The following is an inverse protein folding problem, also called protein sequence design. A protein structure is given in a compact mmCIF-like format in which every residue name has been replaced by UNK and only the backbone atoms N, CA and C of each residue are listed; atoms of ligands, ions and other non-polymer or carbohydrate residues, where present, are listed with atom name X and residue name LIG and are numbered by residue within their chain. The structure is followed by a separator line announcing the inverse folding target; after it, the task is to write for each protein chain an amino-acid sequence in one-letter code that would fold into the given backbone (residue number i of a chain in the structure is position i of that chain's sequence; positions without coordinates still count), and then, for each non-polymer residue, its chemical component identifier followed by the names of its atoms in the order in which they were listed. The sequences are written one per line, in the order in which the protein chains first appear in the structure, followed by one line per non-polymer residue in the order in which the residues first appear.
data_IF_524568954466
#
_entry.id   IF_524568954466
#
_cell.length_a   1.000
_cell.length_b   1.000
_cell.length_c   1.000
_cell.angle_alpha   90.00
_cell.angle_beta   90.00
_cell.angle_gamma   90.00
#
_symmetry.space_group_name_H-M   'P 1'
#
loop_
_entity.id
_entity.type
_entity.pdbx_description
1 polymer ?
#
# COMPACT_ATOMS: atom_id res chain seq x y z
N UNK A 1 31.71 9.65 46.21
CA UNK A 1 31.76 8.07 46.76
C UNK A 1 31.14 7.50 45.84
N UNK A 2 31.62 6.34 45.71
CA UNK A 2 31.17 5.23 44.55
C UNK A 2 30.05 4.47 44.89
N UNK A 3 29.10 4.23 44.94
CA UNK A 3 28.93 2.67 44.89
C UNK A 3 28.24 2.16 42.96
N UNK A 4 28.82 0.99 43.01
CA UNK A 4 28.17 0.25 41.62
C UNK A 4 27.41 -1.30 42.21
N UNK A 5 27.07 -1.88 41.48
CA UNK A 5 26.22 -3.21 41.63
C UNK A 5 25.12 -3.30 41.29
N UNK A 6 25.38 -3.74 40.35
CA UNK A 6 25.40 -5.31 39.35
C UNK A 6 24.10 -5.85 40.09
N UNK A 7 22.87 -5.95 39.54
CA UNK A 7 21.85 -7.19 39.40
C UNK A 7 21.13 -6.86 38.06
N UNK A 8 22.11 -7.71 37.43
CA UNK A 8 21.60 -8.28 36.20
C UNK A 8 20.87 -9.56 35.62
N UNK A 9 19.74 -10.20 35.07
CA UNK A 9 19.32 -10.61 33.94
C UNK A 9 18.38 -11.75 34.27
N UNK A 10 17.89 -12.43 33.60
CA UNK A 10 16.57 -13.07 33.17
C UNK A 10 14.78 -12.99 33.88
N UNK A 11 14.42 -12.70 32.81
CA UNK A 11 13.07 -13.39 32.46
C UNK A 11 12.87 -12.95 30.92
N UNK A 12 13.65 -13.99 30.23
CA UNK A 12 13.60 -13.99 28.82
C UNK A 12 12.00 -14.24 28.53
N UNK A 13 11.17 -13.58 27.56
CA UNK A 13 10.02 -13.68 27.35
C UNK A 13 10.26 -14.41 26.27
N UNK A 14 10.38 -15.16 25.43
CA UNK A 14 10.48 -16.08 23.76
C UNK A 14 9.37 -15.57 23.12
N UNK A 15 9.46 -14.51 22.20
CA UNK A 15 8.95 -14.24 21.09
C UNK A 15 9.32 -15.00 20.19
N UNK A 16 8.06 -16.11 19.71
CA UNK A 16 8.11 -17.41 18.78
C UNK A 16 8.25 -16.82 17.62
N UNK A 17 9.50 -16.25 16.71
CA UNK A 17 9.95 -16.16 15.51
C UNK A 17 9.16 -17.23 14.46
N UNK A 18 8.17 -17.01 14.37
CA UNK A 18 7.39 -18.20 13.46
C UNK A 18 8.47 -18.04 12.02
N UNK A 19 9.17 -18.09 11.51
CA UNK A 19 9.94 -18.41 9.67
C UNK A 19 9.37 -18.27 8.81
N UNK A 20 8.25 -17.88 7.79
CA UNK A 20 7.97 -17.73 7.07
C UNK A 20 8.87 -17.96 6.20
N UNK A 21 9.71 -18.62 5.71
CA UNK A 21 10.44 -18.64 4.22
C UNK A 21 9.23 -19.09 3.18
N UNK A 22 9.01 -17.46 3.02
CA UNK A 22 7.94 -17.89 1.89
C UNK A 22 9.39 -17.27 0.79
N UNK A 23 9.45 -18.64 -0.69
CA UNK A 23 10.15 -18.18 -1.50
C UNK A 23 9.40 -17.56 -3.00
N UNK A 24 9.30 -16.35 -3.06
CA UNK A 24 8.72 -15.73 -3.92
C UNK A 24 9.47 -16.28 -5.49
N UNK A 25 8.76 -17.68 -6.10
CA UNK A 25 9.23 -17.49 -7.38
C UNK A 25 9.43 -16.36 -8.43
N UNK A 26 10.74 -16.31 -8.89
CA UNK A 26 11.33 -15.13 -9.59
C UNK A 26 10.32 -15.94 -10.93
N UNK A 27 9.95 -14.78 -11.71
CA UNK A 27 9.18 -15.10 -12.29
C UNK A 27 10.67 -14.96 -13.97
N UNK A 28 10.69 -15.78 -14.27
CA UNK A 28 11.51 -15.68 -15.87
C UNK A 28 11.01 -14.44 -16.32
N UNK A 29 12.34 -13.54 -16.40
CA UNK A 29 12.31 -12.52 -17.12
C UNK A 29 13.60 -12.88 -18.27
N UNK A 30 12.51 -13.35 -19.60
CA UNK A 30 13.12 -13.70 -20.81
C UNK A 30 13.21 -12.10 -21.38
N UNK A 31 14.31 -11.46 -21.37
CA UNK A 31 13.90 -10.29 -22.36
C UNK A 31 14.35 -10.76 -23.67
N UNK A 32 13.31 -10.50 -24.66
CA UNK A 32 12.64 -10.74 -25.39
C UNK A 32 13.49 -9.92 -26.29
N UNK A 33 14.40 -9.61 -26.43
CA UNK A 33 15.27 -9.02 -27.57
C UNK A 33 15.20 -9.27 -29.17
N UNK A 34 14.07 -8.24 -29.76
CA UNK A 34 13.90 -8.55 -31.07
C UNK A 34 15.34 -8.62 -31.89
N UNK A 35 15.40 -9.20 -32.77
CA UNK A 35 16.42 -9.62 -33.40
C UNK A 35 16.11 -10.02 -35.40
N UNK A 36 16.50 -9.04 -36.08
CA UNK A 36 15.98 -9.35 -37.91
C UNK A 36 16.79 -10.14 -38.04
N UNK A 37 15.63 -10.96 -39.15
CA UNK A 37 15.88 -12.01 -40.26
C UNK A 37 16.85 -12.05 -40.87
N UNK A 38 17.62 -12.69 -40.62
CA UNK A 38 19.34 -12.95 -41.48
C UNK A 38 19.69 -14.38 -41.68
N UNK A 39 19.73 -14.55 -42.86
CA UNK A 39 20.03 -15.42 -44.31
C UNK A 39 21.02 -16.02 -43.12
N UNK A 40 20.51 -18.27 -43.52
CA UNK A 40 21.53 -18.73 -43.29
C UNK A 40 21.22 -20.04 -43.61
N UNK A 41 21.87 -20.96 -44.86
CA UNK A 41 20.79 -22.37 -45.39
C UNK A 41 22.06 -23.39 -45.24
N UNK A 42 21.59 -24.55 -44.35
CA UNK A 42 22.29 -25.80 -44.81
C UNK A 42 21.01 -27.08 -44.52
N UNK A 43 20.90 -27.32 -45.50
CA UNK A 43 20.17 -29.27 -46.14
C UNK A 43 19.64 -29.93 -45.02
N UNK A 44 18.50 -30.21 -45.71
CA UNK A 44 18.11 -31.63 -45.06
C UNK A 44 17.32 -31.98 -46.52
N UNK A 45 17.33 -33.14 -46.59
CA UNK A 45 16.87 -34.07 -47.91
C UNK A 45 15.84 -34.41 -47.92
N UNK A 46 14.74 -34.44 -49.19
CA UNK A 46 14.00 -35.77 -49.44
C UNK A 46 12.40 -34.77 -49.98
N UNK A 47 11.96 -35.85 -50.96
CA UNK A 47 11.35 -35.21 -52.09
C UNK A 47 9.84 -34.74 -52.66
N UNK A 48 9.29 -34.02 -52.74
CA UNK A 48 8.01 -33.86 -53.52
C UNK A 48 7.89 -33.54 -55.14
N UNK A 49 7.15 -33.98 -55.75
CA UNK A 49 6.76 -34.10 -57.20
C UNK A 49 5.75 -32.82 -58.00
N UNK A 50 6.37 -32.69 -58.96
CA UNK A 50 5.18 -31.87 -60.14
C UNK A 50 4.97 -30.45 -60.08
N UNK A 51 5.44 -29.83 -61.36
CA UNK A 51 4.68 -29.19 -62.30
C UNK A 51 4.38 -27.88 -61.65
N UNK A 52 4.54 -26.75 -62.19
CA UNK A 52 5.35 -26.39 -63.78
C UNK A 52 4.82 -25.12 -64.04
N UNK A 53 6.07 -24.18 -65.41
CA UNK A 53 5.63 -22.80 -66.08
C UNK A 53 5.25 -21.43 -64.87
N UNK A 54 5.63 -20.40 -65.68
CA UNK A 54 6.54 -19.90 -66.70
C UNK A 54 6.68 -18.16 -66.89
N UNK A 55 7.39 -17.55 -66.97
CA UNK A 55 7.57 -16.86 -67.75
C UNK A 55 7.58 -15.17 -66.75
N UNK A 56 8.49 -14.79 -66.54
CA UNK A 56 9.44 -13.92 -67.13
C UNK A 56 8.59 -12.41 -67.47
N UNK A 57 9.49 -11.24 -66.95
CA UNK A 57 9.69 -10.06 -67.76
C UNK A 57 9.18 -8.72 -67.68
N UNK A 58 9.95 -8.06 -67.13
CA UNK A 58 10.43 -6.64 -67.02
C UNK A 58 9.12 -5.72 -67.36
N UNK A 59 9.26 -4.67 -67.06
CA UNK A 59 9.84 -3.32 -67.15
C UNK A 59 8.38 -2.00 -67.33
N UNK A 60 8.78 -0.66 -66.02
CA UNK A 60 8.44 0.20 -66.86
C UNK A 60 8.02 1.41 -66.31
N UNK A 61 8.08 2.02 -65.23
CA UNK A 61 8.08 3.71 -64.90
C UNK A 61 6.92 4.52 -66.17
N UNK A 62 6.73 5.28 -65.08
CA UNK A 62 6.02 6.46 -65.92
C UNK A 62 4.31 6.55 -65.37
N UNK A 63 3.96 7.50 -64.17
CA UNK A 63 4.00 8.69 -64.23
C UNK A 63 3.00 9.87 -64.76
N UNK A 64 1.90 10.31 -63.61
CA UNK A 64 1.44 11.51 -63.59
C UNK A 64 0.10 11.99 -62.88
N UNK A 65 0.50 12.87 -61.90
CA UNK A 65 -1.12 13.45 -60.94
C UNK A 65 -1.93 13.58 -61.81
N UNK A 66 -3.22 13.32 -60.83
CA UNK A 66 -4.23 13.94 -61.09
C UNK A 66 -5.25 14.02 -59.83
N UNK A 67 -4.87 15.19 -59.32
CA UNK A 67 -6.05 15.44 -57.92
C UNK A 67 -7.25 15.57 -58.42
N UNK A 68 -8.30 14.74 -57.79
CA UNK A 68 -9.79 14.39 -57.71
C UNK A 68 -10.45 14.30 -55.95
N UNK A 69 -10.88 15.09 -55.61
CA UNK A 69 -12.04 14.46 -54.76
C UNK A 69 -12.44 13.41 -54.08
N UNK A 70 -11.91 12.75 -52.72
CA UNK A 70 -12.31 11.66 -52.24
C UNK A 70 -13.58 11.64 -51.89
N UNK A 71 -14.83 10.97 -52.59
CA UNK A 71 -16.37 11.46 -51.54
C UNK A 71 -15.98 10.85 -49.92
N UNK A 72 -17.14 11.38 -49.51
CA UNK A 72 -16.85 11.32 -48.05
C UNK A 72 -18.03 10.00 -48.01
N UNK A 73 -17.67 9.00 -47.57
CA UNK A 73 -18.55 8.18 -46.68
C UNK A 73 -18.71 7.80 -45.73
N UNK A 74 -19.45 8.88 -45.34
CA UNK A 74 -20.13 9.23 -43.67
C UNK A 74 -21.08 7.86 -43.68
N UNK A 75 -20.63 6.42 -43.15
CA UNK A 75 -21.67 5.52 -42.79
C UNK A 75 -21.14 5.34 -41.55
N UNK A 76 -21.80 5.74 -40.37
CA UNK A 76 -21.51 5.21 -38.87
C UNK A 76 -22.27 3.75 -38.96
N UNK A 77 -21.17 2.91 -39.24
CA UNK A 77 -21.36 1.77 -38.65
C UNK A 77 -21.57 1.62 -37.01
N UNK A 78 -23.06 0.89 -37.13
CA UNK A 78 -23.48 0.77 -35.27
C UNK A 78 -22.18 0.28 -34.76
N UNK A 79 -21.75 0.60 -34.16
CA UNK A 79 -20.88 0.44 -32.78
C UNK A 79 -21.14 0.05 -32.35
N UNK A 80 -20.87 -1.89 -31.92
CA UNK A 80 -21.28 -2.81 -31.03
C UNK A 80 -21.19 -2.15 -29.99
N UNK A 81 -21.99 -1.98 -29.01
CA UNK A 81 -22.19 -1.19 -27.70
C UNK A 81 -21.59 -2.54 -27.12
N UNK A 82 -20.15 -2.65 -27.13
CA UNK A 82 -19.25 -3.52 -26.09
C UNK A 82 -19.23 -3.25 -24.62
N UNK A 83 -20.57 -3.73 -24.15
CA UNK A 83 -20.79 -3.93 -22.64
C UNK A 83 -19.51 -4.15 -22.18
N UNK A 84 -18.87 -3.48 -21.79
CA UNK A 84 -17.51 -3.28 -20.50
C UNK A 84 -18.19 -4.21 -19.31
N UNK A 85 -18.15 -5.24 -19.65
CA UNK A 85 -18.13 -6.57 -18.64
C UNK A 85 -16.68 -6.25 -18.00
N UNK A 86 -16.78 -5.43 -16.65
CA UNK A 86 -15.50 -5.17 -15.64
C UNK A 86 -15.57 -6.73 -15.46
N UNK A 87 -14.93 -7.23 -16.06
CA UNK A 87 -14.02 -8.77 -15.48
C UNK A 87 -13.32 -7.90 -14.37
N UNK A 88 -13.81 -8.22 -12.98
CA UNK A 88 -12.70 -7.99 -11.93
C UNK A 88 -11.52 -8.27 -11.71
N UNK A 89 -10.56 -6.89 -12.31
CA UNK A 89 -9.21 -7.12 -12.58
C UNK A 89 -8.42 -7.72 -11.19
N UNK A 90 -8.37 -9.00 -11.05
CA UNK A 90 -7.81 -9.67 -10.05
C UNK A 90 -6.29 -9.66 -10.28
N UNK A 91 -5.55 -9.21 -8.99
CA UNK A 91 -4.30 -8.48 -8.99
C UNK A 91 -3.51 -9.76 -8.36
N UNK A 92 -2.33 -9.03 -8.74
CA UNK A 92 -1.35 -9.62 -7.52
C UNK A 92 -1.24 -9.34 -6.14
N UNK A 93 -1.31 -10.38 -5.13
CA UNK A 93 -1.70 -10.01 -4.22
C UNK A 93 -0.28 -8.97 -3.53
N UNK A 94 0.33 -7.81 -3.16
CA UNK A 94 1.34 -7.07 -2.85
C UNK A 94 1.03 -6.42 -1.55
N UNK A 95 2.39 -6.28 -0.74
CA UNK A 95 2.41 -5.89 0.41
C UNK A 95 3.05 -4.45 0.14
N UNK A 96 2.91 -3.47 0.07
CA UNK A 96 3.88 -2.15 0.07
C UNK A 96 3.88 -1.21 0.89
N UNK A 97 5.47 -1.31 1.51
CA UNK A 97 5.67 0.08 2.23
C UNK A 97 5.02 1.52 1.83
N UNK A 98 4.64 1.55 2.54
CA UNK A 98 4.20 3.38 2.48
C UNK A 98 5.49 4.46 2.34
N UNK A 99 5.54 4.96 1.03
CA UNK A 99 6.86 5.81 0.67
C UNK A 99 6.80 6.92 1.81
N UNK A 100 8.22 7.54 1.91
CA UNK A 100 8.76 8.56 3.12
C UNK A 100 7.40 9.64 3.40
N UNK A 101 7.27 10.33 2.05
CA UNK A 101 5.50 11.36 1.56
C UNK A 101 4.40 10.41 2.19
N UNK A 102 4.39 9.48 2.18
CA UNK A 102 2.94 9.22 1.93
C UNK A 102 2.84 8.11 3.68
N UNK A 103 3.58 8.23 4.33
CA UNK A 103 4.40 7.76 5.79
C UNK A 103 3.73 9.15 6.40
N UNK A 104 4.46 10.30 5.64
CA UNK A 104 4.24 11.73 6.72
C UNK A 104 2.78 12.14 6.75
N UNK A 105 2.49 12.46 5.63
CA UNK A 105 1.15 12.89 5.34
C UNK A 105 -0.09 11.72 5.80
N UNK A 106 0.35 10.61 6.39
CA UNK A 106 -0.25 9.70 6.84
C UNK A 106 -0.39 9.88 8.31
N UNK A 107 0.66 10.15 8.93
CA UNK A 107 0.83 10.78 10.09
C UNK A 107 0.27 12.26 10.48
N UNK A 108 0.27 12.86 9.56
CA UNK A 108 -0.36 14.24 9.60
C UNK A 108 -1.66 14.31 9.88
N UNK A 109 -1.96 13.18 8.73
CA UNK A 109 -4.04 13.79 8.99
C UNK A 109 -4.20 12.23 10.12
N UNK A 110 -3.43 11.33 10.95
CA UNK A 110 -3.82 10.60 12.04
C UNK A 110 -3.85 11.16 12.90
N UNK A 111 -2.69 11.99 13.50
CA UNK A 111 -2.43 12.90 14.44
C UNK A 111 -3.47 14.21 14.35
N UNK A 112 -3.90 14.79 13.06
CA UNK A 112 -4.72 15.80 13.05
C UNK A 112 -3.75 16.74 13.14
N UNK A 113 -2.76 17.04 12.90
CA UNK A 113 -2.11 18.01 13.27
C UNK A 113 -1.78 19.45 12.03
N UNK A 114 -1.63 20.63 12.48
CA UNK A 114 -1.90 21.57 12.50
C UNK A 114 -1.12 22.08 10.66
N UNK A 115 -0.31 21.47 10.32
CA UNK A 115 0.96 21.66 9.57
C UNK A 115 1.61 20.95 8.91
N UNK A 116 1.89 21.00 7.47
CA UNK A 116 2.93 19.44 7.12
C UNK A 116 3.98 18.97 7.63
N UNK A 117 4.16 19.96 9.03
CA UNK A 117 5.95 19.36 9.37
C UNK A 117 6.77 19.01 8.49
N UNK A 118 8.16 18.80 8.98
CA UNK A 118 9.17 17.99 8.24
C UNK A 118 9.07 16.47 8.86
N UNK A 119 8.60 16.13 8.86
CA UNK A 119 8.18 14.66 9.29
C UNK A 119 9.22 13.62 8.19
N UNK A 120 8.69 13.87 6.42
CA UNK A 120 9.10 13.36 6.01
C UNK A 120 10.72 13.41 5.70
N UNK A 121 11.53 14.40 5.73
CA UNK A 121 13.26 14.44 5.99
C UNK A 121 13.48 14.01 7.71
N UNK A 122 12.97 13.63 8.65
CA UNK A 122 13.42 13.23 10.07
C UNK A 122 13.46 11.78 9.70
N UNK A 123 13.03 11.12 8.83
CA UNK A 123 12.93 9.43 8.71
C UNK A 123 13.96 8.93 7.51
N UNK A 124 14.80 8.13 7.38
CA UNK A 124 15.95 7.88 5.71
C UNK A 124 14.94 8.21 4.60
N UNK A 125 15.36 8.98 3.79
CA UNK A 125 14.70 8.88 2.63
C UNK A 125 14.78 7.03 1.49
N UNK A 126 13.80 7.31 0.91
CA UNK A 126 13.31 6.16 -0.13
C UNK A 126 14.57 6.49 -1.06
N UNK A 127 15.14 5.12 -1.19
CA UNK A 127 15.64 4.92 -2.98
C UNK A 127 14.69 5.22 -4.15
N UNK A 128 15.00 6.33 -4.69
CA UNK A 128 14.29 6.71 -5.68
C UNK A 128 14.77 6.45 -7.06
N UNK A 129 14.37 4.91 -7.69
CA UNK A 129 14.95 4.81 -8.76
C UNK A 129 14.33 5.23 -9.78
N UNK A 130 12.59 5.18 -10.17
CA UNK A 130 11.63 5.53 -11.10
C UNK A 130 10.59 6.39 -10.83
N UNK A 131 9.95 5.97 -9.58
CA UNK A 131 9.12 6.45 -8.87
C UNK A 131 9.13 6.18 -7.31
N UNK A 132 8.61 6.51 -6.30
CA UNK A 132 8.63 6.93 -5.03
C UNK A 132 7.81 5.43 -4.35
N UNK A 133 6.86 5.02 -5.04
CA UNK A 133 6.14 3.82 -4.88
C UNK A 133 6.95 2.42 -5.09
N UNK A 134 7.76 2.03 -5.56
CA UNK A 134 8.30 0.99 -6.16
C UNK A 134 8.41 0.02 -4.90
N UNK A 135 7.74 -1.12 -5.10
CA UNK A 135 7.84 -1.71 -3.72
C UNK A 135 9.19 -2.47 -3.89
N UNK A 136 9.93 -3.06 -4.33
CA UNK A 136 11.01 -3.71 -3.97
C UNK A 136 12.25 -3.07 -3.30
N UNK A 137 11.94 -1.31 -3.76
CA UNK A 137 12.74 -0.46 -3.27
C UNK A 137 12.12 0.12 -2.00
N UNK A 138 11.55 -0.03 -1.17
CA UNK A 138 10.64 0.16 -0.38
C UNK A 138 11.06 -1.03 1.10
N UNK A 139 12.15 -0.99 1.41
CA UNK A 139 12.44 -1.68 2.84
C UNK A 139 12.70 -1.14 4.04
N UNK A 140 12.91 -1.72 5.26
CA UNK A 140 13.02 -1.55 6.06
C UNK A 140 14.10 -1.66 7.06
N UNK A 141 15.28 -1.02 7.19
CA UNK A 141 16.65 -1.07 7.58
C UNK A 141 16.73 -1.00 8.77
N UNK A 142 18.14 -0.87 9.52
CA UNK A 142 18.21 -0.90 10.85
C UNK A 142 17.89 0.96 11.26
N UNK A 143 18.33 1.99 10.13
CA UNK A 143 18.52 3.28 10.30
C UNK A 143 16.96 3.91 10.18
N UNK A 144 15.91 3.51 9.36
CA UNK A 144 14.94 3.34 9.25
C UNK A 144 14.33 3.38 10.16
N UNK A 145 14.05 2.17 10.73
CA UNK A 145 13.66 1.63 12.55
C UNK A 145 13.70 2.59 13.25
N UNK A 146 14.63 3.00 13.44
CA UNK A 146 15.44 3.75 14.47
C UNK A 146 14.81 5.07 14.52
N UNK A 147 14.99 5.27 13.03
CA UNK A 147 14.08 6.89 12.70
C UNK A 147 12.58 7.04 13.10
N UNK A 148 11.51 5.87 12.28
CA UNK A 148 10.06 5.79 13.05
C UNK A 148 10.06 5.64 13.82
N UNK A 149 10.98 5.14 15.22
CA UNK A 149 11.14 4.88 16.99
C UNK A 149 10.88 6.31 17.49
N UNK A 150 11.96 6.75 17.29
CA UNK A 150 12.14 8.29 17.71
C UNK A 150 11.35 9.38 17.13
N UNK A 151 10.54 9.25 15.83
CA UNK A 151 9.64 9.96 15.58
C UNK A 151 8.24 9.63 16.04
N UNK A 152 7.79 8.53 16.35
CA UNK A 152 6.80 7.65 17.18
C UNK A 152 6.71 8.30 18.47
N UNK A 153 7.87 8.24 19.34
CA UNK A 153 7.99 8.28 20.77
C UNK A 153 8.29 9.95 20.97
N UNK A 154 8.48 10.58 20.10
CA UNK A 154 8.57 12.89 20.00
C UNK A 154 7.10 12.46 20.25
N UNK A 155 6.61 12.01 18.53
CA UNK A 155 5.40 12.54 18.47
C UNK A 155 3.93 12.37 19.77
N UNK A 156 3.92 11.01 20.29
CA UNK A 156 3.58 10.27 21.26
C UNK A 156 3.46 11.59 22.43
N UNK A 157 4.67 11.80 22.75
CA UNK A 157 5.05 12.85 23.56
C UNK A 157 4.49 14.14 23.60
N UNK A 158 4.63 14.79 22.06
CA UNK A 158 4.19 15.81 21.98
C UNK A 158 2.35 15.91 22.10
N UNK A 159 1.62 14.78 21.48
CA UNK A 159 0.67 14.53 21.73
C UNK A 159 -0.07 14.62 22.94
N UNK A 160 0.46 13.52 23.89
CA UNK A 160 -0.45 13.68 25.35
C UNK A 160 0.32 14.89 26.22
N UNK A 161 0.87 15.61 25.99
CA UNK A 161 1.38 16.74 26.62
C UNK A 161 0.28 17.68 25.97
N UNK A 162 -0.55 17.92 25.29
CA UNK A 162 -1.04 18.72 24.87
C UNK A 162 -2.90 18.50 24.72
N UNK A 163 -3.57 18.56 25.62
CA UNK A 163 -4.59 18.55 26.48
C UNK A 163 -6.00 18.60 25.05
N UNK A 164 -6.05 19.39 24.31
CA UNK A 164 -6.31 19.58 22.98
C UNK A 164 -6.02 18.72 21.82
N UNK A 165 -4.89 18.39 21.60
CA UNK A 165 -4.83 16.85 20.45
C UNK A 165 -5.30 15.59 20.98
N UNK A 166 -4.99 15.39 22.33
CA UNK A 166 -5.92 14.03 23.38
C UNK A 166 -7.21 14.18 22.75
N UNK A 167 -7.88 15.70 23.19
CA UNK A 167 -9.29 16.01 22.86
C UNK A 167 -9.62 15.67 21.58
N UNK A 168 -8.57 15.78 20.56
CA UNK A 168 -9.20 15.74 18.60
C UNK A 168 -8.87 14.47 18.57
N UNK A 169 -8.36 13.55 19.33
CA UNK A 169 -8.42 12.04 18.64
C UNK A 169 -8.94 10.87 19.60
N UNK A 170 -10.19 11.91 20.60
CA UNK A 170 -10.86 10.76 20.95
C UNK A 170 -11.93 11.38 21.05
N UNK A 171 -12.91 10.11 20.20
CA UNK A 171 -14.33 10.46 19.40
C UNK A 171 -15.09 11.43 20.31
N UNK A 172 -15.77 12.36 19.82
CA UNK A 172 -16.54 12.74 21.03
C UNK A 172 -17.85 12.24 21.39
N UNK A 173 -18.10 11.01 20.82
CA UNK A 173 -18.93 10.33 21.74
C UNK A 173 -18.57 8.93 22.54
N UNK A 174 -17.53 8.85 22.68
CA UNK A 174 -16.91 8.39 23.95
C UNK A 174 -17.15 8.28 25.13
N UNK A 175 -17.67 7.04 25.78
CA UNK A 175 -17.91 6.69 27.13
C UNK A 175 -16.95 7.69 27.99
N UNK A 176 -17.54 8.04 29.03
CA UNK A 176 -16.73 8.80 30.01
C UNK A 176 -15.98 8.32 31.20
N UNK A 177 -15.96 6.81 31.16
CA UNK A 177 -15.23 5.91 32.57
C UNK A 177 -14.26 5.85 31.47
N UNK A 178 -12.87 5.89 32.37
CA UNK A 178 -11.93 5.76 31.53
C UNK A 178 -11.40 4.13 30.66
N UNK A 179 -11.83 2.69 30.82
CA UNK A 179 -11.84 1.85 30.19
C UNK A 179 -12.30 2.27 28.55
N UNK A 180 -14.01 2.41 29.31
CA UNK A 180 -14.67 2.95 27.38
C UNK A 180 -14.13 3.79 26.65
N UNK A 181 -13.69 4.98 27.31
CA UNK A 181 -13.05 5.83 26.24
C UNK A 181 -12.01 5.48 26.20
N UNK A 182 -10.85 4.53 26.40
CA UNK A 182 -9.79 4.04 25.93
C UNK A 182 -10.13 3.00 24.73
N UNK A 183 -11.03 2.42 24.75
CA UNK A 183 -11.19 1.42 23.61
C UNK A 183 -11.93 2.39 22.89
N UNK A 184 -12.74 3.24 22.76
CA UNK A 184 -13.26 4.19 21.93
C UNK A 184 -12.01 5.11 20.78
N UNK A 185 -11.31 5.32 21.73
CA UNK A 185 -10.05 5.87 21.27
C UNK A 185 -9.39 4.74 20.23
N UNK A 186 -8.54 3.61 21.13
CA UNK A 186 -8.19 2.60 19.90
C UNK A 186 -8.93 2.16 18.60
N UNK A 187 -10.02 2.28 19.17
CA UNK A 187 -10.83 1.53 17.77
C UNK A 187 -10.98 2.87 16.58
N UNK A 188 -11.42 4.38 16.99
CA UNK A 188 -11.38 5.15 16.05
C UNK A 188 -10.02 5.52 15.59
N UNK A 189 -8.43 5.33 15.93
CA UNK A 189 -7.38 5.62 16.00
C UNK A 189 -7.33 4.70 14.94
N UNK A 190 -7.49 3.46 15.34
CA UNK A 190 -6.96 2.34 14.87
C UNK A 190 -7.43 1.75 13.79
N UNK A 191 -8.79 2.53 13.38
CA UNK A 191 -8.97 2.27 12.15
C UNK A 191 -9.18 3.18 11.20
N UNK A 192 -8.61 4.16 11.42
CA UNK A 192 -7.57 5.24 10.45
C UNK A 192 -6.66 4.60 10.73
N UNK A 193 -5.66 4.14 11.47
CA UNK A 193 -4.42 3.46 11.28
C UNK A 193 -4.19 2.57 10.37
N UNK A 194 -5.03 1.91 10.57
CA UNK A 194 -4.93 0.01 9.63
C UNK A 194 -5.68 0.74 8.03
N UNK A 195 -6.70 1.90 8.21
CA UNK A 195 -7.50 1.66 6.95
C UNK A 195 -8.33 0.57 7.09
N UNK A 196 -8.83 0.27 7.90
CA UNK A 196 -9.95 -1.49 8.21
C UNK A 196 -10.13 -0.76 9.63
N UNK A 197 -11.62 -1.47 9.74
CA UNK A 197 -12.09 -2.06 11.19
C UNK A 197 -10.91 -2.93 11.55
N UNK A 198 -10.85 -2.67 12.70
CA UNK A 198 -9.39 -3.98 13.72
C UNK A 198 -10.73 -5.04 14.24
N UNK A 199 -9.97 -6.00 14.19
CA UNK A 199 -10.27 -7.05 14.93
C UNK A 199 -10.86 -6.86 16.17
N UNK A 200 -11.41 -7.93 16.91
CA UNK A 200 -11.79 -8.09 18.49
C UNK A 200 -10.25 -8.38 19.17
N UNK A 201 -9.22 -9.02 18.64
CA UNK A 201 -8.09 -9.45 19.21
C UNK A 201 -7.44 -8.04 19.27
N UNK A 202 -6.78 -7.54 18.03
CA UNK A 202 -6.31 -6.31 17.88
C UNK A 202 -7.04 -5.30 18.79
N UNK A 203 -8.16 -4.91 19.04
CA UNK A 203 -8.81 -3.97 20.15
C UNK A 203 -8.29 -4.32 21.49
N UNK A 204 -8.29 -6.38 21.97
CA UNK A 204 -7.85 -5.98 23.17
C UNK A 204 -6.68 -6.36 23.56
N UNK A 205 -5.58 -6.35 22.17
CA UNK A 205 -4.60 -6.25 22.55
C UNK A 205 -3.63 -4.78 22.45
N UNK A 206 -4.69 -3.96 22.32
CA UNK A 206 -3.92 -2.66 22.44
C UNK A 206 -4.81 -2.11 24.02
N UNK A 207 -5.67 -2.24 23.94
CA UNK A 207 -6.46 -2.18 25.33
C UNK A 207 -5.78 -2.87 26.45
N UNK A 208 -5.09 -3.88 26.26
CA UNK A 208 -4.15 -4.51 27.84
C UNK A 208 -2.62 -3.63 27.34
N UNK A 209 -1.99 -3.32 26.40
CA UNK A 209 -0.99 -2.03 26.36
C UNK A 209 -1.31 -1.09 26.53
N UNK A 210 -2.62 -0.12 26.68
CA UNK A 210 -3.19 0.74 27.13
C UNK A 210 -2.87 0.93 28.68
N UNK A 211 -3.51 -0.40 29.43
CA UNK A 211 -3.70 -0.86 30.80
C UNK A 211 -2.63 -0.63 31.50
N UNK A 212 -1.52 -1.55 31.09
CA UNK A 212 -0.34 -1.22 31.30
C UNK A 212 1.13 -0.26 31.27
N UNK A 213 0.91 0.51 30.25
CA UNK A 213 1.56 1.58 29.93
C UNK A 213 1.88 2.56 31.67
N UNK A 214 1.03 2.42 32.20
CA UNK A 214 1.80 3.27 33.75
C UNK A 214 2.55 2.74 34.16
N UNK A 215 3.07 1.10 33.90
CA UNK A 215 4.21 0.49 34.46
C UNK A 215 5.58 0.65 33.77
N UNK A 216 4.76 1.18 33.01
CA UNK A 216 6.26 1.54 31.59
C UNK A 216 6.61 3.04 31.56
N UNK A 217 5.85 3.41 31.86
CA UNK A 217 5.88 5.14 32.07
C UNK A 217 6.17 6.06 33.68
N UNK A 218 6.71 6.87 33.57
CA UNK A 218 6.74 7.75 34.89
C UNK A 218 6.23 9.09 34.94
N UNK A 219 5.97 9.23 35.70
CA UNK A 219 5.23 10.98 36.11
C UNK A 219 4.30 11.42 35.13
N UNK A 220 3.00 10.66 34.59
CA UNK A 220 2.38 10.66 33.79
C UNK A 220 0.88 10.46 34.57
N UNK A 221 -0.25 11.17 33.81
CA UNK A 221 -1.54 10.25 34.61
C UNK A 221 -1.83 9.01 33.91
N UNK A 222 -2.54 8.11 34.23
CA UNK A 222 -2.98 6.53 33.82
C UNK A 222 -3.32 6.88 32.23
N UNK A 223 -4.18 7.35 31.96
CA UNK A 223 -4.89 7.87 30.34
C UNK A 223 -3.79 8.09 29.26
N UNK A 224 -2.97 9.34 29.46
CA UNK A 224 -2.33 9.84 29.01
C UNK A 224 -0.87 9.18 28.61
N UNK A 225 -0.52 7.79 29.84
CA UNK A 225 0.09 6.87 29.88
C UNK A 225 0.19 5.62 28.51
N UNK A 226 -1.14 5.66 29.00
CA UNK A 226 -2.12 4.50 27.83
C UNK A 226 -1.49 5.33 26.20
N UNK A 227 -2.33 6.37 25.87
CA UNK A 227 -2.39 6.39 25.28
C UNK A 227 -0.76 7.10 24.34
N UNK A 228 0.27 7.39 24.85
CA UNK A 228 1.22 7.64 24.76
C UNK A 228 1.86 6.14 23.96
N UNK A 229 1.81 5.37 25.04
CA UNK A 229 2.38 3.47 24.56
C UNK A 229 1.56 3.36 23.48
N UNK A 230 0.27 3.27 23.49
CA UNK A 230 -0.23 2.82 22.16
C UNK A 230 -0.43 3.82 21.31
N UNK A 231 -0.41 5.11 20.88
CA UNK A 231 0.48 5.53 19.80
C UNK A 231 1.54 5.37 19.27
N UNK A 232 2.88 4.99 19.99
CA UNK A 232 3.53 4.84 19.67
C UNK A 232 3.95 3.35 19.07
N UNK A 233 3.23 2.43 19.52
CA UNK A 233 2.93 1.30 18.94
C UNK A 233 2.38 1.14 17.59
N UNK A 234 0.79 1.73 17.33
CA UNK A 234 0.17 1.74 15.97
C UNK A 234 1.13 2.63 15.38
N UNK A 235 1.96 3.45 15.36
CA UNK A 235 2.49 4.41 14.55
C UNK A 235 4.16 3.26 13.66
N UNK A 236 4.39 2.22 14.66
CA UNK A 236 5.22 1.52 14.68
C UNK A 236 4.89 0.08 14.01
N UNK A 237 3.53 -0.49 13.73
CA UNK A 237 2.63 -1.27 13.33
C UNK A 237 3.14 -1.27 12.08
N UNK A 238 3.39 -2.99 11.54
CA UNK A 238 3.49 -3.50 10.19
C UNK A 238 1.84 -2.58 9.15
N UNK A 239 1.01 -2.91 10.38
CA UNK A 239 -0.23 -2.44 9.23
C UNK A 239 -0.78 -1.35 9.56
N UNK A 240 0.08 -0.37 10.19
CA UNK A 240 0.15 0.85 9.68
C UNK A 240 1.41 1.70 8.78
N UNK A 241 2.17 0.75 8.84
CA UNK A 241 3.26 1.28 7.63
C UNK A 241 3.82 0.92 6.31
N UNK A 242 2.67 -0.71 6.10
CA UNK A 242 2.34 -1.04 4.84
C UNK A 242 1.09 -1.15 4.39
N UNK A 243 0.74 -0.96 3.33
CA UNK A 243 -0.53 -1.44 2.42
C UNK A 243 -0.35 -2.94 2.17
N UNK A 244 -1.92 -2.99 2.53
CA UNK A 244 -1.49 -4.79 1.69
C UNK A 244 -2.99 -4.37 0.48
N UNK A 245 -2.71 -5.28 -0.48
CA UNK A 245 -3.38 -5.27 -1.03
C UNK A 245 -3.62 -7.07 -2.00
N UNK A 246 -3.93 -7.60 -1.13
CA UNK A 246 -4.20 -9.10 -1.26
C UNK A 246 -4.97 -9.49 -1.26
N UNK A 247 -6.04 -8.91 -0.82
CA UNK A 247 -7.39 -9.06 -1.48
C UNK A 247 -8.17 -9.99 -0.55
N UNK A 248 -9.29 -10.48 -0.63
CA UNK A 248 -10.29 -11.58 0.48
C UNK A 248 -9.93 -12.71 -0.75
N UNK A 249 -10.94 -13.72 -0.94
CA UNK A 249 -11.03 -15.04 -1.42
C UNK A 249 -10.26 -15.05 -2.76
N UNK A 250 -9.22 -15.26 -3.51
CA UNK A 250 -8.73 -15.77 -4.04
C UNK A 250 -9.05 -16.62 -5.17
N UNK A 251 -9.16 -16.19 -6.06
CA UNK A 251 -10.20 -17.02 -7.52
C UNK A 251 -8.32 -16.96 -8.31
N UNK A 252 -8.18 -18.65 -8.80
CA UNK A 252 -7.18 -18.70 -9.52
C UNK A 252 -5.78 -17.69 -9.49
N UNK A 253 -5.32 -17.63 -8.06
CA UNK A 253 -3.63 -16.75 -7.52
C UNK A 253 -4.22 -15.39 -7.50
N UNK A 254 -5.75 -15.17 -8.49
CA UNK A 254 -5.56 -13.47 -7.82
C UNK A 254 -6.71 -12.78 -7.11
N UNK A 255 -6.53 -12.15 -6.52
CA UNK A 255 -7.67 -12.12 -5.59
C UNK A 255 -8.23 -10.63 -5.69
N UNK A 256 -9.74 -10.46 -5.90
CA UNK A 256 -10.31 -9.56 -5.48
C UNK A 256 -10.37 -8.94 -4.56
N UNK A 257 -10.00 -7.18 -4.27
CA UNK A 257 -9.34 -6.14 -3.45
C UNK A 257 -10.82 -6.03 -2.16
N UNK A 258 -10.44 -6.10 -0.89
CA UNK A 258 -11.73 -5.89 -0.39
C UNK A 258 -11.92 -3.91 -0.58
N UNK A 259 -13.24 -3.67 -0.15
CA UNK A 259 -13.51 -2.49 -0.43
C UNK A 259 -12.58 -1.38 0.02
N UNK A 260 -12.32 -1.80 1.51
CA UNK A 260 -11.02 -0.87 2.54
C UNK A 260 -9.63 -0.92 1.45
N UNK A 261 -9.46 -2.11 0.50
CA UNK A 261 -8.18 -2.00 0.18
C UNK A 261 -8.40 -0.77 -1.15
N UNK A 262 -9.39 -1.04 -2.18
CA UNK A 262 -10.19 -0.16 -2.79
C UNK A 262 -9.88 1.28 -2.63
N UNK A 263 -10.39 1.70 -1.52
CA UNK A 263 -10.67 3.19 -0.78
C UNK A 263 -8.95 3.45 -0.21
N UNK A 264 -8.08 2.36 -0.32
CA UNK A 264 -6.56 2.58 0.12
C UNK A 264 -6.31 2.96 -0.60
N UNK A 265 -6.17 2.22 -1.78
CA UNK A 265 -5.47 2.54 -3.03
C UNK A 265 -5.99 3.75 -3.82
N UNK A 266 -7.10 4.30 -3.69
CA UNK A 266 -7.97 5.45 -4.24
C UNK A 266 -7.34 6.98 -3.72
N UNK A 267 -7.42 6.47 -2.24
CA UNK A 267 -6.76 7.70 -1.80
C UNK A 267 -4.86 8.27 -1.97
N UNK A 268 -4.39 6.81 -1.56
CA UNK A 268 -2.84 7.51 -1.95
C UNK A 268 -2.47 7.62 -3.32
N UNK A 269 -3.58 7.45 -4.23
CA UNK A 269 -3.41 7.58 -5.77
C UNK A 269 -3.35 8.80 -5.92
N UNK A 270 -4.30 9.26 -5.15
CA UNK A 270 -4.70 10.89 -5.22
C UNK A 270 -4.17 11.41 -4.65
N UNK A 271 -3.95 11.47 -3.28
CA UNK A 271 -3.78 12.61 -2.26
C UNK A 271 -2.47 12.06 -1.35
N UNK A 272 -1.54 10.88 -1.51
CA UNK A 272 -0.44 10.29 -0.68
C UNK A 272 -0.98 10.44 0.68
N UNK A 273 -2.46 10.30 0.99
CA UNK A 273 -2.32 10.14 2.78
C UNK A 273 -3.62 9.23 2.15
N UNK A 274 -3.93 8.68 3.82
CA UNK A 274 -4.97 7.35 3.95
C UNK A 274 -6.41 8.14 3.73
N UNK A 275 -7.34 6.94 3.40
CA UNK A 275 -8.85 7.13 3.29
C UNK A 275 -9.26 8.20 3.81
N UNK A 276 -10.07 9.27 3.34
CA UNK A 276 -11.04 10.52 4.40
C UNK A 276 -12.30 10.03 4.94
N UNK A 277 -13.24 10.59 5.91
CA UNK A 277 -14.12 9.81 6.33
C UNK A 277 -15.36 9.16 5.09
N UNK A 278 -14.93 10.02 4.33
CA UNK A 278 -16.83 9.71 3.16
C UNK A 278 -16.07 8.92 2.26
N UNK A 279 -14.83 8.22 1.77
CA UNK A 279 -14.29 7.12 1.35
C UNK A 279 -14.45 5.96 2.51
N UNK A 280 -13.95 6.21 3.76
CA UNK A 280 -13.83 5.24 4.24
C UNK A 280 -15.31 4.83 4.91
N UNK A 281 -16.30 5.51 4.82
CA UNK A 281 -17.40 5.00 5.23
C UNK A 281 -18.07 4.27 3.53
N UNK A 282 -17.68 5.22 2.76
CA UNK A 282 -18.15 4.11 1.33
C UNK A 282 -17.89 2.64 1.17
N UNK A 283 -16.60 2.33 1.79
CA UNK A 283 -15.59 0.60 2.43
C UNK A 283 -16.74 0.38 3.16
N UNK A 284 -16.89 0.37 4.36
CA UNK A 284 -17.69 0.21 5.19
C UNK A 284 -19.18 -0.25 4.77
N UNK A 285 -19.85 0.53 3.73
CA UNK A 285 -20.88 -0.29 3.33
C UNK A 285 -20.98 -1.13 2.18
N UNK A 286 -19.46 -1.18 1.74
CA UNK A 286 -19.09 -2.05 0.63
C UNK A 286 -19.57 -1.40 -0.66
N UNK A 287 -19.72 -0.15 -1.57
CA UNK A 287 -20.22 0.74 -2.42
C UNK A 287 -18.78 0.69 -3.64
N UNK A 288 -17.73 -0.10 -3.12
CA UNK A 288 -16.34 0.30 -3.99
C UNK A 288 -16.17 -0.70 -4.41
N UNK A 289 -16.53 -1.60 -4.99
CA UNK A 289 -16.38 -3.18 -5.65
C UNK A 289 -18.00 -3.18 -6.61
N UNK A 290 -18.98 -2.00 -6.84
CA UNK A 290 -19.86 -1.96 -7.44
C UNK A 290 -19.32 -1.23 -8.78
N UNK A 291 -19.71 -1.70 -10.25
CA UNK A 291 -18.88 -0.50 -11.70
C UNK A 291 -20.27 0.43 -10.82
N UNK A 292 -19.66 1.79 -11.54
CA UNK A 292 -20.45 3.29 -11.20
C UNK A 292 -21.37 2.46 -12.78
N UNK A 293 -22.87 3.11 -12.42
CA UNK A 293 -24.17 2.26 -13.05
C UNK A 293 -23.73 3.42 -14.09
#
# INVERSE_FOLDING_TARGET
MKFSLYLGTLVTTAVMMQACSGVVSDGDHTVGSGGIPGTGAVAGTGPVTGSGGGGAGVGGTGGTGGTGPLPGTGGAAPGTGGTFVSTASAITPTIMRLSSVQWANSIRDLLKLPSPGALESEVRADAVVRFDNEADSLFVDLTMRNDLEKVAERLASQVVADAAAIARLVPAGAPTDAAGRAKAFIQDFGRRAYRRPLTASEIQEYAVLFTQAPTLTTGMGIFEAGMRVTLEAFLQSPHFLYRTAIGGTAVQKRARLTDYEIATNISYALTNSMPDDVLAKAADLGELKTSAA
#
